data_IF_525511643395
#
_entry.id   IF_525511643395
#
_cell.length_a   1.000
_cell.length_b   1.000
_cell.length_c   1.000
_cell.angle_alpha   90.00
_cell.angle_beta   90.00
_cell.angle_gamma   90.00
#
_symmetry.space_group_name_H-M   'P 1'
#
loop_
_entity.id
_entity.type
_entity.pdbx_description
1 polymer ?
#
# COMPACT_ATOMS: atom_id res chain seq x y z
N UNK A 1 1.59 -10.24 4.03
CA UNK A 1 2.07 -11.37 4.08
C UNK A 1 3.55 -12.16 3.84
N UNK A 2 4.12 -12.80 4.86
CA UNK A 2 5.17 -13.30 4.97
C UNK A 2 5.57 -14.72 4.26
N UNK A 3 6.08 -14.86 3.03
CA UNK A 3 5.52 -15.73 2.21
C UNK A 3 7.17 -15.72 1.64
N UNK A 4 8.05 -16.91 1.63
CA UNK A 4 8.97 -17.19 0.78
C UNK A 4 9.26 -18.13 -0.32
N UNK A 5 8.16 -19.36 0.06
CA UNK A 5 8.22 -19.93 -1.78
C UNK A 5 6.50 -20.36 -1.97
N UNK A 6 6.61 -20.32 -3.24
CA UNK A 6 5.17 -21.21 -3.31
C UNK A 6 4.09 -19.86 -3.48
N UNK A 7 4.54 -19.00 -3.84
CA UNK A 7 3.73 -17.56 -3.52
C UNK A 7 2.62 -17.41 -4.74
N UNK A 8 2.53 -18.10 -5.88
CA UNK A 8 1.22 -18.21 -6.54
C UNK A 8 0.04 -18.69 -6.22
N UNK A 9 0.15 -20.19 -5.78
CA UNK A 9 -0.62 -20.64 -4.65
C UNK A 9 -1.10 -20.24 -3.29
N UNK A 10 -0.08 -19.83 -2.55
CA UNK A 10 -0.50 -19.46 -1.16
C UNK A 10 -1.10 -17.99 -1.04
N UNK A 11 -0.32 -17.14 -2.16
CA UNK A 11 -0.86 -15.63 -2.21
C UNK A 11 -2.45 -15.71 -3.11
N UNK A 12 -2.72 -16.32 -3.75
CA UNK A 12 -4.42 -16.79 -4.12
C UNK A 12 -5.53 -16.66 -3.33
N UNK A 13 -5.11 -17.71 -2.78
CA UNK A 13 -5.98 -18.06 -1.48
C UNK A 13 -6.07 -17.00 -0.37
N UNK A 14 -4.99 -16.28 0.16
CA UNK A 14 -4.78 -15.34 0.78
C UNK A 14 -5.67 -14.16 0.45
N UNK A 15 -4.85 -13.53 -0.57
CA UNK A 15 -6.03 -12.59 -1.65
C UNK A 15 -7.51 -12.39 -1.63
N UNK A 16 -7.77 -13.68 -1.58
CA UNK A 16 -9.07 -14.05 -2.18
C UNK A 16 -9.90 -13.77 -0.72
N UNK A 17 -9.39 -14.09 0.85
CA UNK A 17 -10.10 -14.22 1.88
C UNK A 17 -10.16 -12.62 2.83
N UNK A 18 -8.50 -12.20 2.12
CA UNK A 18 -8.38 -10.94 2.41
C UNK A 18 -9.58 -9.82 1.32
N UNK A 19 -9.96 -9.94 0.03
CA UNK A 19 -10.58 -9.36 -0.46
C UNK A 19 -12.34 -9.55 -0.10
N UNK A 20 -12.18 -10.64 0.32
CA UNK A 20 -13.76 -10.90 0.85
C UNK A 20 -13.83 -10.16 2.27
N UNK A 21 -12.92 -10.18 2.66
CA UNK A 21 -13.18 -9.61 4.24
C UNK A 21 -13.03 -8.02 4.13
N UNK A 22 -12.26 -7.37 3.09
CA UNK A 22 -12.17 -5.84 2.93
C UNK A 22 -13.41 -5.86 2.47
N UNK A 23 -14.18 -6.21 1.62
CA UNK A 23 -15.63 -5.96 0.79
C UNK A 23 -16.74 -5.99 1.65
N UNK A 24 -16.50 -7.33 2.57
CA UNK A 24 -17.89 -7.77 3.36
C UNK A 24 -17.69 -6.49 4.30
N UNK A 25 -16.86 -5.73 4.99
CA UNK A 25 -16.56 -4.93 6.10
C UNK A 25 -16.93 -3.68 5.28
N UNK A 26 -16.44 -3.19 3.89
CA UNK A 26 -17.63 -1.83 3.97
C UNK A 26 -18.63 -2.20 3.51
N UNK A 27 -19.16 -2.87 3.26
CA UNK A 27 -20.59 -3.28 3.08
C UNK A 27 -21.64 -3.10 4.23
N UNK A 28 -21.07 -3.54 4.86
CA UNK A 28 -21.39 -3.79 6.65
C UNK A 28 -21.37 -1.71 7.40
N UNK A 29 -20.34 -1.36 6.62
CA UNK A 29 -20.31 0.08 6.69
C UNK A 29 -21.48 0.99 6.25
N UNK A 30 -21.36 0.36 4.48
CA UNK A 30 -22.74 1.17 3.91
C UNK A 30 -24.11 0.80 4.10
N UNK A 31 -24.33 -0.35 4.82
CA UNK A 31 -25.55 -0.40 5.35
C UNK A 31 -26.21 0.11 6.90
N UNK A 32 -24.68 0.86 7.71
CA UNK A 32 -24.58 1.50 8.61
C UNK A 32 -24.75 2.28 8.04
N UNK A 33 -25.06 3.27 7.13
CA UNK A 33 -24.52 5.02 6.67
C UNK A 33 -23.50 5.55 7.25
N UNK A 34 -22.32 4.43 7.41
CA UNK A 34 -20.65 5.07 8.31
C UNK A 34 -19.77 4.98 7.40
N UNK A 35 -19.52 4.74 5.93
CA UNK A 35 -18.63 4.05 5.21
C UNK A 35 -17.61 5.70 4.39
N UNK A 36 -18.71 6.53 4.60
CA UNK A 36 -18.20 7.97 4.59
C UNK A 36 -17.06 8.63 5.34
N UNK A 37 -17.21 7.94 6.91
CA UNK A 37 -16.41 8.50 8.00
C UNK A 37 -15.36 7.36 8.15
N UNK A 38 -14.57 6.34 6.96
CA UNK A 38 -13.67 5.38 7.32
C UNK A 38 -12.93 5.44 5.85
N UNK A 39 -11.31 5.30 6.32
CA UNK A 39 -10.50 4.83 5.17
C UNK A 39 -9.73 3.78 5.65
N UNK A 40 -9.44 3.19 4.77
CA UNK A 40 -8.38 2.03 5.36
C UNK A 40 -7.34 1.69 4.55
N UNK A 41 -6.57 2.14 5.14
CA UNK A 41 -4.59 1.62 4.57
C UNK A 41 -3.98 0.40 4.51
N UNK A 42 -4.18 0.01 3.45
CA UNK A 42 -3.45 -1.46 3.70
C UNK A 42 -2.18 -1.20 3.28
N UNK A 43 -1.38 -1.98 3.55
CA UNK A 43 0.36 -1.55 3.58
C UNK A 43 1.25 -2.46 3.74
N UNK A 44 2.36 -2.42 2.84
CA UNK A 44 3.56 -3.54 3.19
C UNK A 44 4.51 -3.32 3.63
N UNK A 45 5.23 -3.60 4.90
CA UNK A 45 6.24 -3.29 5.58
C UNK A 45 7.31 -3.61 4.83
N UNK A 46 7.40 -4.37 3.75
CA UNK A 46 8.44 -5.10 2.98
C UNK A 46 8.02 -5.62 1.75
N UNK A 47 9.03 -5.45 0.64
CA UNK A 47 8.99 -6.00 -0.29
C UNK A 47 9.33 -7.16 -0.77
N UNK A 48 9.76 -7.87 -1.90
CA UNK A 48 10.18 -9.16 -2.37
C UNK A 48 11.45 -8.37 -3.19
N UNK A 49 12.43 -9.14 -3.27
CA UNK A 49 13.87 -9.23 -3.92
C UNK A 49 12.96 -10.41 -5.21
N UNK A 50 13.95 -10.17 -6.52
CA UNK A 50 13.14 -10.24 -8.01
C UNK A 50 14.30 -11.55 -7.75
N UNK A 51 15.04 -12.12 -7.17
CA UNK A 51 16.05 -12.82 -7.47
C UNK A 51 15.66 -14.45 -6.41
N UNK A 52 15.50 -15.52 -6.78
CA UNK A 52 16.00 -16.38 -5.60
C UNK A 52 16.85 -16.92 -5.15
N UNK A 53 16.94 -17.18 -3.87
CA UNK A 53 18.03 -17.28 -2.98
C UNK A 53 18.13 -18.45 -3.05
N UNK A 54 17.69 -19.75 -3.38
CA UNK A 54 17.89 -21.19 -2.92
C UNK A 54 16.45 -21.66 -2.33
N UNK A 55 16.00 -20.56 -1.68
CA UNK A 55 15.07 -21.12 -0.69
C UNK A 55 13.43 -20.43 -1.19
N UNK A 56 13.80 -19.59 -1.56
CA UNK A 56 12.63 -18.94 -1.77
C UNK A 56 13.57 -17.42 -2.69
N UNK A 57 12.38 -16.28 -2.40
CA UNK A 57 12.83 -14.46 -2.28
C UNK A 57 13.05 -13.81 -0.50
N UNK A 58 14.14 -13.30 -0.30
CA UNK A 58 14.29 -12.52 0.75
C UNK A 58 13.51 -11.30 0.57
N UNK A 59 13.42 -10.30 1.94
CA UNK A 59 12.29 -9.47 2.06
C UNK A 59 13.28 -8.82 1.25
N UNK A 60 12.83 -7.57 0.72
CA UNK A 60 13.17 -6.47 -0.27
C UNK A 60 12.42 -4.91 0.43
N UNK A 61 12.89 -3.90 -0.33
CA UNK A 61 13.01 -2.70 -0.54
C UNK A 61 10.99 -1.76 -0.94
N UNK A 62 11.00 -2.26 -2.08
CA UNK A 62 9.99 -2.07 -2.69
C UNK A 62 8.68 -2.45 -2.36
N UNK A 63 7.64 -1.73 -1.49
CA UNK A 63 6.25 -2.77 -0.88
C UNK A 63 5.11 -1.59 -1.61
N UNK A 64 4.21 -2.48 -1.73
CA UNK A 64 2.72 -1.93 -1.98
C UNK A 64 1.78 -1.28 -1.11
N UNK A 65 1.29 -0.36 -1.37
CA UNK A 65 0.23 0.27 -0.43
C UNK A 65 -1.57 0.14 -0.96
N UNK A 66 -2.61 0.34 -0.54
CA UNK A 66 -3.65 0.45 -0.79
C UNK A 66 -4.35 1.61 -0.30
N UNK A 67 -4.73 2.73 -0.36
CA UNK A 67 -5.87 3.26 0.38
C UNK A 67 -7.28 3.11 -0.28
N UNK A 68 -8.26 2.41 0.41
CA UNK A 68 -9.59 2.21 0.12
C UNK A 68 -10.85 3.06 1.13
N UNK A 69 -11.72 2.89 0.46
CA UNK A 69 -13.08 3.97 1.15
C UNK A 69 -13.84 4.71 -0.18
N UNK A 70 -14.86 4.91 0.52
CA UNK A 70 -16.16 5.70 -0.44
C UNK A 70 -15.52 7.51 -0.82
N UNK A 71 -14.81 7.88 0.07
CA UNK A 71 -13.74 9.11 0.11
C UNK A 71 -12.72 9.07 -0.64
N UNK A 72 -12.52 8.27 -1.24
CA UNK A 72 -11.05 7.77 -1.79
C UNK A 72 -11.42 7.97 -3.59
N UNK A 73 -10.65 8.71 -4.22
CA UNK A 73 -10.36 8.72 -5.51
C UNK A 73 -10.36 8.28 -6.64
N UNK A 74 -9.61 6.77 -5.92
CA UNK A 74 -8.76 5.53 -6.98
C UNK A 74 -7.91 6.07 -7.77
N UNK A 75 -7.22 5.38 -8.06
CA UNK A 75 -6.39 5.41 -9.24
C UNK A 75 -4.55 4.63 -8.43
N UNK A 76 -3.87 4.77 -9.79
CA UNK A 76 -2.19 4.96 -9.93
C UNK A 76 -1.71 5.61 -9.58
N UNK A 77 -0.84 6.00 -7.79
CA UNK A 77 -0.10 7.23 -7.80
C UNK A 77 1.47 7.27 -8.06
N UNK A 78 1.79 5.65 -8.13
CA UNK A 78 3.65 5.20 -8.51
C UNK A 78 3.41 4.92 -9.39
N UNK A 79 4.73 4.12 -10.16
CA UNK A 79 4.73 3.66 -11.27
C UNK A 79 5.21 2.26 -11.20
N UNK A 80 5.00 0.94 -11.79
CA UNK A 80 5.82 0.14 -11.02
C UNK A 80 7.57 -0.10 -11.34
N UNK A 81 8.09 -0.07 -10.61
CA UNK A 81 9.65 -0.18 -10.80
C UNK A 81 10.07 -1.21 -11.55
N UNK A 82 10.98 -1.00 -12.45
CA UNK A 82 12.20 -1.90 -13.20
C UNK A 82 12.24 -3.22 -12.54
N UNK A 83 12.22 -4.43 -13.28
CA UNK A 83 12.61 -5.68 -12.82
C UNK A 83 13.73 -6.12 -12.94
N UNK A 84 14.11 -5.60 -14.29
CA UNK A 84 15.67 -5.96 -15.18
C UNK A 84 16.73 -5.84 -14.05
N UNK A 85 17.59 -6.66 -14.31
CA UNK A 85 18.70 -6.90 -13.16
C UNK A 85 19.79 -5.39 -12.95
N UNK A 86 19.69 -5.10 -14.00
CA UNK A 86 20.66 -3.86 -14.24
C UNK A 86 19.84 -1.87 -13.50
N UNK A 87 18.78 -2.56 -13.58
CA UNK A 87 18.04 -1.11 -12.74
C UNK A 87 17.63 -1.26 -11.55
N UNK A 88 18.18 -2.55 -10.75
CA UNK A 88 18.13 -2.91 -9.35
C UNK A 88 19.25 -2.67 -8.56
N UNK A 89 18.67 -1.93 -7.32
CA UNK A 89 20.32 -1.20 -5.86
C UNK A 89 19.93 -2.30 -5.04
N UNK A 90 20.75 -2.40 -5.05
CA UNK A 90 21.42 -4.03 -3.92
C UNK A 90 20.67 -5.09 -4.59
N UNK A 91 20.22 -5.52 -5.43
CA UNK A 91 19.12 -6.23 -5.78
C UNK A 91 17.65 -6.06 -5.56
N UNK A 92 17.55 -4.95 -5.21
CA UNK A 92 16.12 -4.76 -4.73
C UNK A 92 15.62 -3.75 -6.16
N UNK A 93 14.24 -4.04 -6.66
CA UNK A 93 12.85 -2.58 -7.47
C UNK A 93 13.40 -1.53 -6.76
N UNK A 94 13.74 -0.61 -7.20
CA UNK A 94 13.52 1.33 -6.39
C UNK A 94 12.52 1.67 -6.32
N UNK A 95 12.40 1.86 -4.90
CA UNK A 95 10.77 2.69 -4.83
C UNK A 95 10.61 4.03 -5.18
N UNK A 96 9.35 4.30 -6.02
CA UNK A 96 9.70 5.63 -6.38
C UNK A 96 8.29 6.60 -5.93
N UNK A 97 7.68 6.33 -4.75
CA UNK A 97 7.30 7.35 -3.92
C UNK A 97 7.45 6.89 -2.55
N UNK A 98 7.50 7.52 -1.66
CA UNK A 98 7.73 8.04 -0.26
C UNK A 98 6.38 7.82 0.36
N UNK A 99 6.60 6.17 1.30
CA UNK A 99 4.81 6.54 2.19
C UNK A 99 4.89 7.79 2.65
N UNK A 100 5.45 8.40 3.37
CA UNK A 100 5.25 9.37 4.43
C UNK A 100 4.07 10.44 3.19
N UNK A 101 4.23 9.99 1.97
CA UNK A 101 3.23 10.79 1.30
C UNK A 101 1.91 10.67 1.50
N UNK A 102 2.11 8.90 1.72
CA UNK A 102 0.70 9.21 1.76
C UNK A 102 -0.04 9.28 2.99
N UNK A 103 1.17 9.14 4.11
CA UNK A 103 0.40 9.50 5.41
C UNK A 103 0.35 11.08 5.86
N UNK A 104 0.99 11.88 4.86
CA UNK A 104 0.65 13.82 4.83
C UNK A 104 -0.61 13.57 4.17
N UNK A 105 -1.14 12.82 2.94
CA UNK A 105 -2.05 13.51 2.72
C UNK A 105 -3.41 12.66 3.47
N UNK A 106 -2.85 11.87 3.84
CA UNK A 106 -4.06 11.36 5.39
C UNK A 106 -4.47 12.27 6.53
N UNK A 107 -3.31 12.67 6.81
CA UNK A 107 -3.41 13.53 8.26
C UNK A 107 -3.53 14.91 7.61
N UNK A 108 -3.75 15.28 6.52
CA UNK A 108 -3.69 16.79 6.44
C UNK A 108 -5.57 16.61 5.35
N UNK A 109 -5.64 15.92 4.80
CA UNK A 109 -6.99 15.95 3.89
C UNK A 109 -8.12 15.06 4.98
N UNK A 110 -7.70 13.78 5.40
CA UNK A 110 -8.61 13.10 6.41
C UNK A 110 -9.17 13.29 8.02
N UNK A 111 -7.91 13.68 7.77
CA UNK A 111 -7.77 14.61 9.18
C UNK A 111 -7.54 15.20 10.13
N UNK A 112 -7.37 16.26 9.32
CA UNK A 112 -7.05 18.00 9.03
C UNK A 112 -6.25 18.51 10.19
N UNK A 113 -5.01 17.86 9.94
CA UNK A 113 -4.05 18.14 11.01
C UNK A 113 -2.91 18.03 9.93
N UNK A 114 -1.89 19.14 10.77
CA UNK A 114 -0.30 19.39 10.17
C UNK A 114 0.22 18.23 10.23
N UNK A 115 0.64 17.51 9.22
CA UNK A 115 1.41 16.42 8.55
C UNK A 115 3.24 16.57 9.27
N UNK A 116 3.69 17.43 9.14
CA UNK A 116 4.83 18.48 8.75
C UNK A 116 5.55 17.88 10.15
N UNK A 117 5.24 18.22 11.34
CA UNK A 117 6.09 17.48 12.58
C UNK A 117 5.83 15.81 13.27
N UNK A 118 4.71 15.41 12.65
CA UNK A 118 4.19 13.82 12.20
C UNK A 118 5.43 13.01 11.45
N UNK A 119 5.10 13.51 10.46
CA UNK A 119 6.19 12.78 9.35
C UNK A 119 7.29 13.17 9.38
N UNK A 120 7.97 13.76 10.07
CA UNK A 120 9.61 14.59 10.43
C UNK A 120 9.80 15.71 9.17
N UNK A 121 9.14 16.32 8.05
CA UNK A 121 9.08 16.94 7.29
C UNK A 121 8.31 17.33 5.82
N UNK A 122 8.53 18.01 4.90
CA UNK A 122 7.66 18.02 3.77
C UNK A 122 7.75 17.06 3.19
N UNK A 123 6.65 16.47 2.47
CA UNK A 123 6.77 15.37 1.54
C UNK A 123 5.28 15.75 0.43
N UNK A 124 5.70 15.09 -0.74
CA UNK A 124 4.50 15.48 -1.58
C UNK A 124 3.05 14.75 -1.01
N UNK A 125 2.08 15.81 -1.43
CA UNK A 125 1.27 15.73 -1.24
C UNK A 125 -0.01 14.84 -2.36
N UNK A 126 -0.52 13.78 -1.81
CA UNK A 126 -1.00 13.20 -3.14
C UNK A 126 -2.60 13.55 -3.48
N UNK A 127 -3.49 13.37 -4.08
CA UNK A 127 -4.77 13.93 -4.48
C UNK A 127 -5.33 12.36 -4.29
N UNK A 128 -5.33 11.70 -3.18
CA UNK A 128 -6.05 10.79 -3.00
C UNK A 128 -7.46 10.77 -2.60
N UNK A 129 -8.04 11.71 -1.73
CA UNK A 129 -9.00 11.98 -1.06
C UNK A 129 -9.89 13.12 -1.74
N UNK A 130 -11.23 12.46 -1.85
CA UNK A 130 -12.38 13.51 -2.17
C UNK A 130 -12.80 14.73 -1.26
N UNK A 131 -12.90 16.06 -2.33
CA UNK A 131 -13.26 17.19 -1.20
C UNK A 131 -14.82 17.06 -0.62
#
# INVERSE_FOLDING_TARGET
YDSHAGQPGMLSTLFDDLSAAIRDFFDDLREHDAADNVIMLLFSEFGRRTRDNGSGTDHGAAGAAFLIGDRIKGGQYSVMPSLRSQDLQQGDPVPNLDFRSIYTTILEDWMLMDANPIVGGVFEKLDLVEA
#
